data_IF_915373229313
#
_entry.id   IF_915373229313
#
_cell.length_a   1.000
_cell.length_b   1.000
_cell.length_c   1.000
_cell.angle_alpha   90.00
_cell.angle_beta   90.00
_cell.angle_gamma   90.00
#
_symmetry.space_group_name_H-M   'P 1'
#
loop_
_entity.id
_entity.type
_entity.pdbx_description
1 polymer ?
#
# COMPACT_ATOMS: atom_id res chain seq x y z
N UNK A 1 -1.60 8.11 -14.49
CA UNK A 1 -0.05 7.04 -14.71
C UNK A 1 -0.44 5.66 -14.45
N UNK A 2 -0.25 4.67 -14.81
CA UNK A 2 -0.95 3.43 -14.77
C UNK A 2 -0.50 2.69 -13.55
N UNK A 3 -1.07 2.87 -12.45
CA UNK A 3 -0.69 2.03 -11.14
C UNK A 3 -0.74 0.86 -11.16
N UNK A 4 0.63 0.25 -11.73
CA UNK A 4 0.85 -1.60 -11.93
C UNK A 4 1.62 -1.85 -10.78
N UNK A 5 0.99 -3.16 -10.08
CA UNK A 5 1.68 -3.15 -8.69
C UNK A 5 3.32 -3.88 -9.37
N UNK A 6 4.17 -3.71 -8.58
CA UNK A 6 5.47 -4.41 -8.51
C UNK A 6 5.24 -5.47 -8.41
N UNK A 7 5.17 -6.29 -7.53
CA UNK A 7 4.56 -7.54 -7.39
C UNK A 7 3.23 -8.15 -6.78
N UNK A 8 2.91 -9.17 -7.15
CA UNK A 8 1.82 -9.35 -6.72
C UNK A 8 1.69 -10.85 -6.33
N UNK A 9 1.24 -10.96 -4.50
CA UNK A 9 1.18 -12.25 -3.94
C UNK A 9 0.28 -13.37 -3.51
N UNK A 10 -0.16 -14.28 -3.00
CA UNK A 10 -1.20 -14.54 -1.92
C UNK A 10 -0.65 -14.07 -0.88
N UNK A 11 -1.64 -13.97 0.41
CA UNK A 11 -1.30 -13.60 1.56
C UNK A 11 -2.88 -13.92 2.64
N UNK A 12 -2.54 -14.59 3.42
CA UNK A 12 -4.18 -15.31 4.56
C UNK A 12 -5.24 -15.56 3.63
N UNK A 13 -4.83 -16.24 2.45
CA UNK A 13 -6.01 -16.60 1.89
C UNK A 13 -6.84 -15.77 0.77
N UNK A 14 -5.80 -14.19 1.00
CA UNK A 14 -6.74 -13.57 0.19
C UNK A 14 -5.31 -12.79 -0.75
N UNK A 15 -4.55 -11.61 -1.31
CA UNK A 15 -3.60 -11.01 -2.18
C UNK A 15 -2.94 -9.96 -1.22
N UNK A 16 -1.64 -9.87 -1.91
CA UNK A 16 -1.08 -8.43 -1.20
C UNK A 16 -0.37 -8.15 -2.66
N UNK A 17 -0.79 -6.79 -2.94
CA UNK A 17 0.03 -5.88 -4.09
C UNK A 17 0.85 -5.29 -3.38
N UNK A 18 2.06 -4.69 -4.22
CA UNK A 18 3.79 -4.27 -3.66
C UNK A 18 3.51 -3.31 -4.14
N UNK A 19 3.57 -1.88 -4.36
CA UNK A 19 3.64 -0.51 -5.21
C UNK A 19 5.18 0.08 -4.33
N UNK A 20 5.89 0.10 -5.71
CA UNK A 20 7.27 0.88 -5.75
C UNK A 20 7.17 2.07 -6.39
N UNK A 21 7.23 3.04 -5.67
CA UNK A 21 7.86 4.31 -6.54
C UNK A 21 8.61 4.89 -6.65
N UNK A 22 9.17 5.76 -7.60
CA UNK A 22 11.16 6.41 -7.61
C UNK A 22 11.06 7.55 -6.87
N UNK A 23 10.29 7.81 -6.15
CA UNK A 23 10.94 8.51 -4.85
C UNK A 23 11.42 7.68 -3.79
N UNK A 24 11.55 6.92 -4.05
CA UNK A 24 11.67 5.14 -2.67
C UNK A 24 10.66 4.81 -1.77
N UNK A 25 9.38 5.30 -1.93
CA UNK A 25 7.79 5.09 -1.28
C UNK A 25 7.80 4.19 -2.46
N UNK A 26 6.88 3.55 -1.37
CA UNK A 26 5.95 2.19 -1.69
C UNK A 26 4.00 2.33 -1.02
N UNK A 27 3.57 1.21 -1.59
CA UNK A 27 2.41 0.57 -0.47
C UNK A 27 2.65 -0.34 -0.84
N UNK A 28 1.90 -0.74 0.24
CA UNK A 28 1.78 -2.33 0.74
C UNK A 28 0.27 -2.39 1.09
N UNK A 29 -0.53 -2.85 -0.10
CA UNK A 29 -2.13 -2.99 -0.19
C UNK A 29 -2.65 -4.57 -0.46
N UNK A 30 -3.36 -5.11 0.98
CA UNK A 30 -3.81 -6.29 1.24
C UNK A 30 -5.58 -6.58 1.07
N UNK A 31 -5.90 -7.29 0.73
CA UNK A 31 -7.12 -8.15 1.12
C UNK A 31 -7.27 -8.98 0.82
N UNK A 32 -7.41 -9.29 2.50
CA UNK A 32 -7.34 -10.83 2.94
C UNK A 32 -8.23 -11.02 4.26
N UNK A 33 -8.95 -12.20 4.47
CA UNK A 33 -9.81 -12.43 5.68
C UNK A 33 -9.59 -11.61 6.80
N UNK A 34 -8.12 -11.60 7.25
CA UNK A 34 -7.79 -10.73 8.78
C UNK A 34 -7.61 -9.74 8.02
N UNK A 35 -7.66 -8.74 6.80
CA UNK A 35 -7.37 -6.99 7.11
C UNK A 35 -8.80 -6.56 7.15
N UNK A 36 -8.75 -5.18 7.71
CA UNK A 36 -9.84 -4.49 7.58
C UNK A 36 -10.85 -4.09 6.55
N UNK A 37 -11.82 -4.79 6.65
CA UNK A 37 -12.88 -4.54 5.64
C UNK A 37 -12.97 -5.64 4.57
N UNK A 38 -12.00 -6.88 4.64
CA UNK A 38 -11.47 -7.71 3.71
C UNK A 38 -12.77 -8.25 3.69
N UNK A 39 -13.35 -8.69 5.11
CA UNK A 39 -14.55 -9.65 4.70
C UNK A 39 -16.08 -9.21 3.82
N UNK A 40 -15.51 -7.96 3.99
CA UNK A 40 -16.57 -7.26 2.66
C UNK A 40 -15.56 -6.76 1.37
N UNK A 41 -14.84 -7.45 0.98
CA UNK A 41 -14.11 -6.45 -0.40
C UNK A 41 -13.71 -5.83 -0.71
N UNK A 42 -13.54 -4.50 0.89
CA UNK A 42 -12.56 -3.59 1.03
C UNK A 42 -10.86 -3.54 1.06
N UNK A 43 -10.43 -2.91 1.05
CA UNK A 43 -8.67 -2.92 0.93
C UNK A 43 -7.94 -2.64 2.27
N UNK A 44 -6.53 -2.58 2.37
CA UNK A 44 -6.06 -2.08 3.52
C UNK A 44 -4.77 -1.70 3.05
N UNK A 45 -4.52 -0.49 3.62
CA UNK A 45 -3.22 0.31 2.42
C UNK A 45 -2.19 0.42 3.78
N UNK A 46 -0.78 0.04 3.95
CA UNK A 46 0.23 0.40 4.42
C UNK A 46 1.00 1.00 3.66
N UNK A 47 1.85 2.24 4.06
CA UNK A 47 2.50 3.13 3.57
C UNK A 47 4.23 2.68 3.58
N UNK A 48 5.04 2.14 2.39
CA UNK A 48 6.17 1.12 2.43
C UNK A 48 7.56 2.09 1.96
N UNK A 49 8.70 1.70 2.76
CA UNK A 49 9.71 2.86 1.80
C UNK A 49 11.11 1.09 1.65
N UNK A 50 11.08 1.40 0.37
CA UNK A 50 12.40 0.79 -0.24
C UNK A 50 13.77 0.75 0.05
N UNK A 51 14.66 -0.04 0.50
CA UNK A 51 16.03 -0.17 0.78
C UNK A 51 16.45 -1.48 0.16
N UNK A 52 17.31 -1.14 -1.09
CA UNK A 52 17.76 -1.59 -2.16
C UNK A 52 16.50 -2.49 -2.57
N UNK A 53 16.57 -3.80 -2.27
CA UNK A 53 15.43 -5.37 -2.51
C UNK A 53 14.44 -5.14 -1.55
N UNK A 54 15.06 -5.00 -0.41
CA UNK A 54 14.37 -4.96 0.58
C UNK A 54 13.22 -3.70 1.42
N UNK A 55 11.99 -4.20 1.87
CA UNK A 55 11.13 -2.81 2.38
C UNK A 55 10.30 -3.19 3.77
N UNK A 56 10.35 -1.63 4.54
CA UNK A 56 9.67 -2.04 5.58
C UNK A 56 8.30 -0.72 5.57
N UNK A 57 7.86 -1.20 6.49
CA UNK A 57 6.62 -0.17 7.26
C UNK A 57 7.24 1.14 7.04
N UNK A 58 6.66 2.50 6.81
CA UNK A 58 6.84 3.70 7.18
C UNK A 58 5.79 4.56 7.70
N UNK A 59 6.03 4.98 8.87
CA UNK A 59 5.12 5.91 9.97
C UNK A 59 5.48 6.88 9.91
N UNK A 60 6.09 7.50 9.38
CA UNK A 60 6.71 9.09 9.51
C UNK A 60 6.16 9.94 8.05
N UNK A 61 5.23 9.59 7.52
CA UNK A 61 4.66 10.30 6.36
C UNK A 61 3.52 10.94 7.02
N UNK A 62 3.32 12.19 6.15
CA UNK A 62 2.19 13.08 6.36
C UNK A 62 1.15 12.16 5.94
N UNK A 63 0.92 11.06 5.79
CA UNK A 63 -0.38 10.32 4.76
C UNK A 63 -1.12 9.25 5.91
N UNK A 64 -0.16 9.08 6.56
CA UNK A 64 -0.92 8.25 7.92
C UNK A 64 0.47 7.52 8.46
N UNK A 65 0.12 7.62 9.97
CA UNK A 65 1.43 6.99 11.05
C UNK A 65 0.94 5.76 11.29
N UNK A 66 -0.21 5.04 10.49
CA UNK A 66 -0.92 3.88 10.69
C UNK A 66 -1.03 3.07 9.81
N UNK A 67 -1.72 1.84 9.73
CA UNK A 67 -2.16 1.19 8.42
C UNK A 67 -3.88 1.89 8.47
N UNK A 68 -4.06 2.19 7.21
CA UNK A 68 -5.71 2.46 7.01
C UNK A 68 -6.33 0.99 6.08
N UNK A 69 -7.74 1.12 6.84
CA UNK A 69 -8.00 0.10 6.22
C UNK A 69 -9.73 0.09 6.13
N UNK A 70 -10.38 -0.34 5.15
CA UNK A 70 -11.76 -0.24 4.82
C UNK A 70 -11.71 0.66 3.63
N UNK A 71 -11.20 0.28 2.96
CA UNK A 71 -10.91 1.32 1.62
C UNK A 71 -11.51 1.06 0.41
N UNK A 72 -12.24 1.60 -0.33
CA UNK A 72 -12.41 0.89 -1.87
C UNK A 72 -10.98 1.27 -2.87
N UNK A 73 -11.92 0.91 -3.89
CA UNK A 73 -10.30 0.85 -4.96
C UNK A 73 -9.62 2.01 -5.20
N UNK A 74 -11.23 2.96 -5.18
CA UNK A 74 -10.66 4.56 -6.05
C UNK A 74 -9.93 5.51 -4.72
N UNK A 75 -10.22 5.29 -3.63
CA UNK A 75 -9.49 5.89 -2.21
C UNK A 75 -8.21 5.04 -2.09
N UNK A 76 -8.22 3.30 -2.78
CA UNK A 76 -6.61 2.95 -2.61
C UNK A 76 -5.82 3.85 -3.57
N UNK A 77 -6.34 4.16 -5.15
CA UNK A 77 -5.37 4.71 -6.07
C UNK A 77 -5.59 6.21 -5.67
N UNK A 78 -6.34 6.77 -5.07
CA UNK A 78 -5.74 8.17 -4.20
C UNK A 78 -4.93 8.39 -3.59
N UNK A 79 -4.83 7.08 -2.93
CA UNK A 79 -3.48 7.34 -1.66
C UNK A 79 -1.73 6.45 -2.19
N UNK A 80 -1.86 6.01 -3.27
CA UNK A 80 -0.90 5.51 -4.36
C UNK A 80 -0.92 6.50 -5.10
N UNK A 81 -1.64 7.66 -5.48
CA UNK A 81 -1.09 9.09 -6.03
C UNK A 81 -0.31 9.87 -5.21
N UNK A 82 -0.86 9.90 -3.99
CA UNK A 82 -0.42 10.59 -3.00
C UNK A 82 0.97 10.12 -2.65
N UNK A 83 1.46 8.82 -2.48
CA UNK A 83 2.73 8.32 -2.11
C UNK A 83 3.66 8.13 -2.76
N UNK A 84 3.07 8.26 -4.33
CA UNK A 84 4.71 8.22 -5.41
C UNK A 84 4.76 9.91 -5.39
N UNK A 85 3.81 11.17 -4.69
CA UNK A 85 4.15 12.29 -4.78
C UNK A 85 4.86 12.85 -3.84
N UNK A 86 5.18 12.10 -2.69
CA UNK A 86 5.88 12.15 -1.03
C UNK A 86 7.75 12.67 -1.82
N UNK A 87 7.80 13.44 -1.36
CA UNK A 87 9.53 14.31 -1.19
C UNK A 87 10.28 13.21 -0.35
N UNK A 88 11.00 12.77 -0.52
CA UNK A 88 12.49 12.17 -0.48
C UNK A 88 13.11 13.09 0.88
N UNK A 89 12.72 12.76 1.92
CA UNK A 89 13.80 13.40 3.29
C UNK A 89 15.36 13.56 2.83
#
# INVERSE_FOLDING_TARGET
>A
MSLTPYMERPLNGGVQKLYRFENGFGASVVQHEFSYGGDTGQWELAVIRFDGDEWYLEYGTDITDDVIGRLDWDEVESLLSQISALQSA
#
